data_IF_421494104648
#
_entry.id   IF_421494104648
#
_cell.length_a   1.000
_cell.length_b   1.000
_cell.length_c   1.000
_cell.angle_alpha   90.00
_cell.angle_beta   90.00
_cell.angle_gamma   90.00
#
_symmetry.space_group_name_H-M   'P 1'
#
loop_
_entity.id
_entity.type
_entity.pdbx_description
1 polymer ?
#
# COMPACT_ATOMS: atom_id res chain seq x y z
N UNK A 1 -3.75 -17.42 -22.09
CA UNK A 1 -3.90 -16.66 -20.95
C UNK A 1 -3.80 -17.53 -19.34
N UNK A 2 -2.42 -16.92 -18.64
CA UNK A 2 -2.78 -17.31 -17.38
C UNK A 2 -3.57 -16.55 -16.83
N UNK A 3 -4.14 -17.44 -16.04
CA UNK A 3 -5.37 -16.62 -15.02
C UNK A 3 -4.18 -16.48 -14.08
N UNK A 4 -3.42 -15.55 -13.73
CA UNK A 4 -3.22 -14.91 -12.51
C UNK A 4 -4.33 -14.91 -11.31
N UNK A 5 -4.60 -16.00 -10.70
CA UNK A 5 -5.85 -15.77 -9.78
C UNK A 5 -5.26 -15.08 -8.88
N UNK A 6 -6.15 -13.90 -8.50
CA UNK A 6 -6.03 -12.39 -7.95
C UNK A 6 -5.58 -13.35 -6.05
N UNK A 7 -4.98 -12.56 -5.08
CA UNK A 7 -4.75 -12.78 -4.48
C UNK A 7 -6.08 -12.94 -3.54
N UNK A 8 -6.07 -13.76 -2.90
CA UNK A 8 -7.53 -13.94 -2.08
C UNK A 8 -7.29 -14.50 -0.61
N UNK A 9 -8.23 -13.94 0.18
CA UNK A 9 -8.14 -14.07 1.64
C UNK A 9 -8.87 -16.19 2.26
N UNK A 10 -8.50 -16.87 3.13
CA UNK A 10 -9.60 -17.86 3.16
C UNK A 10 -10.75 -17.73 3.46
N UNK A 11 -11.49 -16.08 3.46
CA UNK A 11 -12.95 -16.19 2.82
C UNK A 11 -13.39 -15.79 1.30
N UNK A 12 -12.36 -15.54 0.34
CA UNK A 12 -12.21 -16.22 -1.30
C UNK A 12 -12.06 -14.24 -1.21
N UNK A 13 -12.20 -13.15 -0.51
CA UNK A 13 -11.62 -12.14 -0.60
C UNK A 13 -11.01 -11.62 -1.14
N UNK A 14 -10.88 -10.87 -2.38
CA UNK A 14 -9.78 -10.25 -3.05
C UNK A 14 -8.81 -9.56 -2.14
N UNK A 15 -7.54 -9.59 -1.60
CA UNK A 15 -5.95 -9.56 -1.13
C UNK A 15 -5.48 -8.78 -2.25
N UNK A 16 -4.66 -7.44 -1.77
CA UNK A 16 -3.64 -6.63 -2.39
C UNK A 16 -2.34 -6.98 -1.70
N UNK A 17 -1.89 -8.30 -1.86
CA UNK A 17 -1.00 -8.98 -0.96
C UNK A 17 0.47 -8.59 -1.74
N UNK A 18 0.31 -8.29 -3.14
CA UNK A 18 1.60 -7.83 -3.94
C UNK A 18 2.67 -7.22 -3.32
N UNK A 19 3.75 -7.60 -2.50
CA UNK A 19 4.70 -6.52 -2.17
C UNK A 19 5.09 -5.32 -3.36
N UNK A 20 5.65 -4.66 -2.89
CA UNK A 20 5.52 -3.10 -3.21
C UNK A 20 6.77 -2.29 -2.59
N UNK A 21 7.19 -1.62 -3.79
CA UNK A 21 8.32 -0.49 -3.20
C UNK A 21 7.81 0.74 -2.36
N UNK A 22 8.89 1.51 -2.29
CA UNK A 22 8.52 2.79 -1.67
C UNK A 22 7.58 3.90 -2.78
N UNK A 23 7.72 3.58 -3.45
CA UNK A 23 6.33 4.37 -4.58
C UNK A 23 4.94 3.59 -4.78
N UNK A 24 4.92 2.37 -4.16
CA UNK A 24 3.57 1.82 -4.38
C UNK A 24 3.69 0.97 -5.89
N UNK A 25 4.89 0.49 -6.54
CA UNK A 25 4.82 -0.04 -7.25
C UNK A 25 5.01 -1.44 -7.51
N UNK A 26 4.47 -2.68 -8.16
CA UNK A 26 4.33 -3.45 -7.72
C UNK A 26 5.52 -4.48 -8.02
N UNK A 27 6.07 -5.27 -6.90
CA UNK A 27 7.17 -6.03 -6.96
C UNK A 27 7.29 -7.87 -7.15
N UNK A 28 8.08 -8.59 -8.07
CA UNK A 28 8.00 -10.26 -7.81
C UNK A 28 7.51 -10.65 -6.56
N UNK A 29 6.51 -11.52 -6.23
CA UNK A 29 6.76 -12.23 -5.00
C UNK A 29 7.94 -12.68 -4.63
N UNK A 30 7.75 -13.06 -3.35
CA UNK A 30 9.45 -13.27 -2.71
C UNK A 30 10.27 -12.04 -2.43
N UNK A 31 9.93 -11.35 -3.16
CA UNK A 31 10.92 -10.01 -3.01
C UNK A 31 10.08 -9.10 -1.41
N UNK A 32 11.06 -9.20 -0.60
CA UNK A 32 10.95 -7.92 0.24
C UNK A 32 10.41 -6.77 0.18
N UNK A 33 8.74 -6.06 -0.17
CA UNK A 33 8.09 -4.95 0.20
C UNK A 33 8.71 -3.91 1.23
N UNK A 34 8.47 -2.32 1.00
CA UNK A 34 8.26 -1.80 2.22
C UNK A 34 6.74 -1.56 2.72
N UNK A 35 7.33 -1.95 3.88
CA UNK A 35 5.80 -1.52 4.92
C UNK A 35 4.59 -0.55 4.43
N UNK A 36 3.44 -0.86 4.01
CA UNK A 36 2.48 0.03 4.04
C UNK A 36 2.14 0.84 5.06
N UNK A 37 2.20 2.25 4.62
CA UNK A 37 0.79 3.19 5.67
C UNK A 37 -0.20 2.46 6.00
N UNK A 38 -0.69 2.74 7.03
CA UNK A 38 -1.50 2.13 7.73
C UNK A 38 -2.93 2.67 7.33
N UNK A 39 -4.07 1.71 6.77
CA UNK A 39 -4.86 2.02 6.20
C UNK A 39 -6.61 2.20 7.57
N UNK A 40 -7.10 2.85 6.89
CA UNK A 40 -8.56 3.34 8.01
C UNK A 40 -8.30 4.30 8.88
N UNK A 41 -7.00 4.77 8.71
CA UNK A 41 -6.71 6.06 10.27
C UNK A 41 -7.65 7.28 10.08
N UNK A 42 -8.37 7.66 11.18
CA UNK A 42 -9.32 8.50 10.98
C UNK A 42 -8.27 9.71 11.72
N UNK A 43 -8.42 10.85 10.73
CA UNK A 43 -7.67 12.09 10.73
C UNK A 43 -8.09 13.58 11.07
N UNK A 44 -8.06 14.28 11.65
CA UNK A 44 -8.63 15.32 11.42
C UNK A 44 -8.17 16.25 9.91
N UNK A 45 -9.03 16.90 9.40
CA UNK A 45 -8.36 17.77 8.29
C UNK A 45 -6.97 18.43 8.00
N UNK A 46 -6.75 19.06 9.38
CA UNK A 46 -5.55 19.74 9.56
C UNK A 46 -4.52 18.20 9.56
N UNK A 47 -4.78 17.86 10.49
CA UNK A 47 -3.58 16.30 10.24
C UNK A 47 -3.44 16.14 9.53
N UNK A 48 -4.72 15.54 8.51
CA UNK A 48 -4.37 14.76 6.85
C UNK A 48 -2.81 15.74 6.15
N UNK A 49 -3.71 16.95 6.17
CA UNK A 49 -2.72 17.74 5.41
C UNK A 49 -1.18 17.86 6.20
N UNK A 50 -1.64 17.70 7.07
CA UNK A 50 0.31 17.85 7.66
C UNK A 50 0.92 16.12 7.46
N UNK A 51 0.00 15.29 7.05
CA UNK A 51 0.98 14.33 7.33
C UNK A 51 1.28 13.89 5.79
N UNK A 52 0.28 14.56 5.18
CA UNK A 52 0.08 14.82 3.06
C UNK A 52 1.73 15.30 2.66
N UNK A 53 1.91 16.73 3.74
CA UNK A 53 3.12 17.04 3.37
C UNK A 53 4.62 16.39 4.12
N UNK A 54 4.35 15.57 4.96
CA UNK A 54 5.58 14.96 5.53
C UNK A 54 5.66 13.98 4.48
N UNK A 55 4.48 13.27 4.13
CA UNK A 55 5.01 12.08 2.72
C UNK A 55 5.19 12.84 1.72
N UNK A 56 5.19 14.23 1.24
CA UNK A 56 5.64 14.61 0.13
C UNK A 56 7.06 15.05 0.23
N UNK A 57 7.43 15.34 1.72
CA UNK A 57 8.86 15.83 1.58
C UNK A 57 9.70 14.86 2.00
N UNK A 58 9.47 13.85 2.33
CA UNK A 58 9.84 12.43 2.28
C UNK A 58 9.94 11.98 0.88
N UNK A 59 9.93 12.11 -0.01
CA UNK A 59 9.48 11.51 -1.68
C UNK A 59 8.53 10.26 -1.56
N UNK A 60 7.68 10.54 -0.61
CA UNK A 60 6.73 9.33 -0.30
C UNK A 60 5.41 9.21 -0.71
N UNK A 61 4.81 8.62 -1.55
CA UNK A 61 3.05 8.69 -1.99
C UNK A 61 1.98 8.98 -0.68
N UNK A 62 1.28 10.00 -1.06
CA UNK A 62 0.15 10.46 0.29
C UNK A 62 -1.37 10.20 -0.26
#
# INVERSE_FOLDING_TARGET
MNETRRDRDTEGRARNARPRDGLGRPLPYGTPGVERQPEGVVRTPRETLREAQRLLDAGMPF
#
